data_IF_100354935570
#
_entry.id   IF_100354935570
#
_cell.length_a   1.000
_cell.length_b   1.000
_cell.length_c   1.000
_cell.angle_alpha   90.00
_cell.angle_beta   90.00
_cell.angle_gamma   90.00
#
_symmetry.space_group_name_H-M   'P 1'
#
loop_
_entity.id
_entity.type
_entity.pdbx_description
1 polymer ?
#
# COMPACT_ATOMS: atom_id res chain seq x y z
N UNK A 1 -5.29 12.54 -0.46
CA UNK A 1 -4.71 11.91 -1.62
C UNK A 1 -5.15 10.29 -1.92
N UNK A 2 -4.45 9.01 -0.84
CA UNK A 2 -4.91 7.31 -0.94
C UNK A 2 -6.17 7.88 -1.50
N UNK A 3 -7.25 8.05 -0.41
CA UNK A 3 -8.76 7.95 -1.01
C UNK A 3 -8.97 8.39 -2.19
N UNK A 4 -8.42 9.54 -2.81
CA UNK A 4 -8.79 9.76 -4.13
C UNK A 4 -8.18 9.18 -5.05
N UNK A 5 -6.91 7.99 -4.95
CA UNK A 5 -6.61 7.23 -5.81
C UNK A 5 -7.14 6.14 -5.98
N UNK A 6 -7.53 5.42 -4.63
CA UNK A 6 -7.82 3.61 -4.16
C UNK A 6 -9.43 3.79 -3.66
N UNK A 7 -9.70 4.77 -3.77
CA UNK A 7 -11.35 4.72 -4.20
C UNK A 7 -12.52 5.11 -5.11
N UNK A 8 -13.29 4.46 -5.20
CA UNK A 8 -13.99 4.38 -6.17
C UNK A 8 -15.15 5.54 -6.43
N UNK A 9 -14.90 6.38 -6.99
CA UNK A 9 -16.18 8.06 -6.77
C UNK A 9 -17.77 7.55 -6.37
N UNK A 10 -18.25 8.48 -6.05
CA UNK A 10 -20.32 7.88 -6.00
C UNK A 10 -20.41 7.85 -7.30
N UNK A 11 -21.18 7.09 -7.49
CA UNK A 11 -21.77 7.14 -8.99
C UNK A 11 -21.14 6.66 -10.18
N UNK A 12 -20.05 6.16 -10.25
CA UNK A 12 -19.18 5.69 -11.15
C UNK A 12 -20.05 4.50 -11.95
N UNK A 13 -20.52 4.49 -13.37
CA UNK A 13 -21.13 4.19 -14.20
C UNK A 13 -20.58 2.57 -14.06
N UNK A 14 -19.18 1.87 -13.78
CA UNK A 14 -18.51 0.63 -13.46
C UNK A 14 -18.40 0.27 -12.30
N UNK A 15 -19.29 0.87 -11.11
CA UNK A 15 -19.21 0.24 -9.89
C UNK A 15 -20.53 -0.45 -9.92
N UNK A 16 -20.14 -1.84 -9.05
CA UNK A 16 -21.40 -2.32 -8.34
C UNK A 16 -21.85 -1.92 -6.94
N UNK A 17 -23.34 -2.08 -6.97
CA UNK A 17 -24.07 -1.70 -5.61
C UNK A 17 -23.36 -2.90 -4.30
N UNK A 18 -22.26 -3.44 -3.99
CA UNK A 18 -22.03 -4.10 -3.16
C UNK A 18 -20.51 -3.70 -2.57
N UNK A 19 -20.22 -3.48 -1.29
CA UNK A 19 -18.79 -4.01 -1.04
C UNK A 19 -18.03 -5.40 -0.90
N UNK A 20 -17.09 -5.96 -1.94
CA UNK A 20 -16.26 -6.84 -2.02
C UNK A 20 -15.02 -7.03 -1.55
N UNK A 21 -14.60 -5.83 -1.16
CA UNK A 21 -13.11 -6.18 -0.64
C UNK A 21 -12.79 -5.07 -0.01
N UNK A 22 -12.07 -4.42 1.26
CA UNK A 22 -11.25 -3.58 1.87
C UNK A 22 -9.95 -3.40 1.57
N UNK A 23 -9.47 -2.64 0.88
CA UNK A 23 -7.64 -2.36 1.21
C UNK A 23 -7.45 -1.48 2.41
N UNK A 24 -6.61 -1.94 3.54
CA UNK A 24 -6.02 -1.62 4.68
C UNK A 24 -4.24 -1.01 4.33
N UNK A 25 -3.86 -0.07 4.99
CA UNK A 25 -2.99 0.85 4.83
C UNK A 25 -2.50 0.68 6.65
N UNK A 26 -1.20 0.20 6.56
CA UNK A 26 -0.75 0.01 8.21
C UNK A 26 0.60 0.50 7.93
N UNK A 27 0.91 1.78 8.79
CA UNK A 27 1.95 2.33 9.35
C UNK A 27 2.84 1.83 10.50
N UNK A 28 4.27 0.94 9.89
CA UNK A 28 4.98 0.29 10.27
C UNK A 28 6.21 0.56 10.29
N UNK A 29 7.68 1.03 10.76
CA UNK A 29 9.01 1.00 10.82
C UNK A 29 9.08 2.18 9.85
N UNK A 30 8.67 3.27 9.74
CA UNK A 30 8.82 4.19 8.57
C UNK A 30 8.05 3.74 7.55
N UNK A 31 7.24 2.60 6.72
CA UNK A 31 6.68 2.15 5.99
C UNK A 31 5.23 1.89 5.79
N UNK A 32 4.69 2.10 4.86
CA UNK A 32 3.10 2.19 4.84
C UNK A 32 3.10 0.47 3.98
N UNK A 33 2.48 -0.57 4.42
CA UNK A 33 1.70 -1.84 4.16
C UNK A 33 0.53 -1.72 3.60
N UNK A 34 0.21 -2.04 2.42
CA UNK A 34 -0.61 -1.99 1.84
C UNK A 34 -1.05 -3.96 1.81
N UNK A 35 -2.25 -3.81 2.02
CA UNK A 35 -3.72 -5.04 2.13
C UNK A 35 -4.32 -5.23 1.65
N UNK A 36 -4.52 -6.09 0.42
CA UNK A 36 -6.01 -5.81 0.40
C UNK A 36 -7.14 -7.74 0.19
N UNK A 37 -7.91 -7.31 0.83
CA UNK A 37 -9.00 -8.33 1.52
C UNK A 37 -10.13 -8.42 0.95
N UNK A 38 -10.88 -9.44 0.82
CA UNK A 38 -12.09 -9.76 0.29
C UNK A 38 -12.97 -9.73 1.71
N UNK A 39 -13.93 -9.68 1.48
CA UNK A 39 -15.18 -9.90 2.23
C UNK A 39 -16.05 -11.16 2.18
N UNK A 40 -16.01 -12.46 2.87
CA UNK A 40 -16.40 -13.35 2.47
C UNK A 40 -17.76 -13.95 3.62
N UNK A 41 -18.73 -13.88 3.24
CA UNK A 41 -20.14 -14.05 3.56
C UNK A 41 -20.47 -15.28 4.11
N UNK A 42 -20.72 -16.20 5.08
CA UNK A 42 -20.89 -17.58 5.35
C UNK A 42 -22.22 -17.70 5.22
N UNK A 43 -22.61 -18.16 4.00
CA UNK A 43 -24.22 -18.81 3.81
C UNK A 43 -24.96 -19.96 4.28
N UNK A 44 -23.71 -20.64 5.52
CA UNK A 44 -24.77 -21.91 6.07
C UNK A 44 -25.67 -21.69 7.09
N UNK A 45 -25.33 -20.60 7.90
CA UNK A 45 -25.83 -20.15 8.89
C UNK A 45 -26.72 -19.04 8.26
N UNK A 46 -27.73 -19.61 8.35
CA UNK A 46 -28.90 -18.71 8.04
C UNK A 46 -29.70 -18.17 9.16
N UNK A 47 -28.84 -18.33 10.12
CA UNK A 47 -29.49 -17.52 11.47
C UNK A 47 -28.62 -16.90 12.21
N UNK A 48 -29.35 -15.46 11.78
CA UNK A 48 -29.15 -13.93 11.98
C UNK A 48 -27.56 -13.45 12.74
N UNK A 49 -26.78 -12.27 11.89
CA UNK A 49 -25.33 -12.03 12.85
C UNK A 49 -24.21 -12.87 12.99
N UNK A 50 -23.80 -13.37 11.61
CA UNK A 50 -22.79 -13.79 11.86
C UNK A 50 -21.49 -12.72 11.21
N UNK A 51 -20.96 -11.97 11.62
CA UNK A 51 -19.29 -10.97 11.32
C UNK A 51 -18.68 -11.72 10.51
N UNK A 52 -19.04 -11.00 9.01
CA UNK A 52 -18.34 -11.53 7.85
C UNK A 52 -16.61 -11.55 8.36
N UNK A 53 -15.41 -12.76 7.42
CA UNK A 53 -14.64 -12.86 7.55
C UNK A 53 -13.88 -12.29 6.25
N UNK A 54 -12.27 -12.02 6.72
CA UNK A 54 -11.63 -11.41 5.70
C UNK A 54 -10.87 -12.42 5.15
N UNK A 55 -10.49 -12.26 4.20
CA UNK A 55 -9.70 -12.96 3.36
C UNK A 55 -8.81 -12.15 2.56
N UNK A 56 -7.24 -12.62 2.72
CA UNK A 56 -6.50 -11.94 1.88
C UNK A 56 -6.35 -12.45 0.43
N UNK A 57 -6.54 -11.64 -0.75
CA UNK A 57 -6.54 -11.71 -1.95
C UNK A 57 -5.47 -11.25 -3.20
N UNK A 58 -4.90 -10.41 -2.42
CA UNK A 58 -3.81 -9.29 -2.82
C UNK A 58 -4.53 -7.98 -4.28
N UNK A 59 -3.59 -7.36 -4.60
CA UNK A 59 -2.28 -7.78 -4.14
C UNK A 59 -1.34 -7.15 -2.91
N UNK A 60 0.09 -7.27 -2.56
CA UNK A 60 0.66 -6.72 -1.61
C UNK A 60 1.77 -6.37 -1.81
N UNK A 61 1.85 -5.10 -1.10
CA UNK A 61 2.94 -4.73 -1.24
C UNK A 61 3.81 -3.40 -0.42
N UNK A 62 4.16 -2.53 -0.78
CA UNK A 62 5.33 -1.97 1.31
C UNK A 62 5.63 -0.66 -0.02
N UNK A 63 5.10 0.62 0.78
CA UNK A 63 5.46 1.99 -0.11
C UNK A 63 6.45 2.43 1.48
N UNK A 64 7.61 3.61 0.94
CA UNK A 64 8.26 4.16 1.42
C UNK A 64 8.18 5.34 0.85
N UNK A 65 7.97 6.55 1.46
CA UNK A 65 7.80 7.78 0.79
C UNK A 65 9.55 8.23 0.50
N UNK A 66 9.60 9.15 -0.21
CA UNK A 66 10.73 9.24 -0.87
C UNK A 66 10.72 10.32 -1.24
N UNK A 67 10.13 11.17 -1.77
CA UNK A 67 10.26 12.68 -1.86
C UNK A 67 8.34 13.60 -2.31
N UNK A 68 7.95 14.90 -1.88
CA UNK A 68 7.39 15.40 -2.38
C UNK A 68 7.23 16.47 -3.01
N UNK A 69 6.95 16.73 -4.02
CA UNK A 69 7.40 17.99 -4.88
C UNK A 69 5.80 19.14 -4.37
N UNK A 70 5.71 20.28 -4.78
CA UNK A 70 4.89 21.13 -4.64
C UNK A 70 4.32 21.23 -5.81
N UNK A 71 4.23 20.72 -7.11
CA UNK A 71 3.70 20.27 -8.18
C UNK A 71 3.52 19.37 -8.51
N UNK A 72 2.95 18.72 -10.39
CA UNK A 72 2.71 17.77 -10.65
C UNK A 72 4.19 17.57 -11.50
N UNK A 73 5.09 16.26 -10.74
CA UNK A 73 5.73 15.94 -11.29
C UNK A 73 7.21 17.28 -10.97
N UNK A 74 6.98 17.95 -10.61
CA UNK A 74 8.01 19.59 -11.20
C UNK A 74 7.76 20.48 -9.63
N UNK A 75 9.00 20.95 -9.69
CA UNK A 75 8.81 22.35 -8.34
C UNK A 75 9.61 21.93 -7.10
N UNK A 76 9.21 22.30 -6.56
CA UNK A 76 10.39 22.55 -5.00
C UNK A 76 10.15 20.92 -4.20
N UNK A 77 10.78 20.66 -3.60
CA UNK A 77 10.63 19.47 -2.71
C UNK A 77 10.32 19.98 -1.47
N UNK A 78 9.40 20.22 -0.81
CA UNK A 78 8.26 20.04 -0.03
C UNK A 78 8.69 19.12 1.44
N UNK A 79 9.53 17.55 1.02
CA UNK A 79 9.65 16.98 1.78
C UNK A 79 10.29 15.60 1.03
N UNK A 80 11.43 15.04 1.75
CA UNK A 80 12.37 14.35 1.80
C UNK A 80 12.80 13.11 2.86
N UNK A 81 12.45 12.31 2.57
CA UNK A 81 12.75 10.84 3.84
C UNK A 81 14.27 10.50 3.73
N UNK A 82 15.13 11.43 4.80
CA UNK A 82 16.66 10.84 5.17
C UNK A 82 16.75 9.65 5.48
N UNK A 83 15.36 8.47 5.97
CA UNK A 83 15.50 7.44 5.63
C UNK A 83 15.63 6.55 4.82
N UNK A 84 15.54 7.17 3.54
CA UNK A 84 15.30 6.22 2.69
C UNK A 84 16.84 6.18 1.63
N UNK A 85 17.30 4.90 1.38
CA UNK A 85 18.29 4.57 0.94
C UNK A 85 17.79 4.21 -0.02
N UNK A 86 18.38 4.24 -1.65
CA UNK A 86 18.05 3.73 -2.85
C UNK A 86 18.82 2.00 -3.12
N UNK A 87 18.00 1.21 -3.59
CA UNK A 87 18.35 0.08 -3.61
C UNK A 87 19.75 -0.20 -4.26
N UNK A 88 19.86 0.60 -5.50
CA UNK A 88 21.13 0.43 -6.17
C UNK A 88 22.54 1.16 -5.02
N UNK A 89 22.04 2.19 -4.53
CA UNK A 89 22.98 2.72 -3.29
C UNK A 89 23.29 1.21 -2.16
N UNK A 90 22.78 0.69 -1.78
CA UNK A 90 22.56 -0.22 -0.94
C UNK A 90 23.42 -1.78 -1.52
N UNK A 91 23.05 -1.93 -2.94
CA UNK A 91 23.49 -2.75 -3.51
C UNK A 91 25.47 -2.39 -4.02
N UNK A 92 25.56 -0.91 -4.29
CA UNK A 92 27.02 -0.70 -4.33
C UNK A 92 27.95 -0.39 -2.70
N UNK A 93 27.17 -0.59 -1.90
CA UNK A 93 27.42 -1.09 -0.66
C UNK A 93 27.64 -1.67 -0.21
N UNK A 94 27.07 -2.63 -0.59
CA UNK A 94 27.02 -4.68 -0.75
C UNK A 94 28.54 -4.97 -1.03
N UNK A 95 28.45 -4.48 -2.56
CA UNK A 95 29.65 -5.12 -3.08
C UNK A 95 31.06 -4.32 -2.94
N UNK A 96 31.14 -3.36 -2.14
CA UNK A 96 32.31 -2.74 -2.15
C UNK A 96 33.03 -3.11 -0.34
N UNK A 97 31.79 -3.41 0.31
CA UNK A 97 32.11 -4.73 1.84
C UNK A 97 32.82 -5.81 1.35
N UNK A 98 32.42 -7.05 -0.01
CA UNK A 98 32.73 -7.76 0.15
C UNK A 98 34.33 -7.83 -0.49
N UNK A 99 34.78 -6.79 -1.46
CA UNK A 99 36.05 -6.19 -1.90
C UNK A 99 36.92 -5.94 -1.35
N UNK A 100 36.64 -5.78 0.03
CA UNK A 100 37.36 -4.70 1.07
C UNK A 100 37.81 -6.09 1.73
N UNK A 101 36.75 -7.45 1.50
CA UNK A 101 37.53 -8.42 2.43
C UNK A 101 38.68 -9.13 2.18
N UNK A 102 39.47 -9.05 0.79
CA UNK A 102 40.60 -9.49 0.23
C UNK A 102 41.24 -8.73 0.52
#
# INVERSE_FOLDING_TARGET
MLIQIFGSPRGHPKTKPFIDHVFSFYYLDGRIWFRNYQIVYDSSNSKANVDPTLVEIGPRFCLQPIKIFAGSFQGETLYSNDGYVTPTKMRSLAKEKTTNTY
#
